data_IF_771787282702
#
_entry.id   IF_771787282702
#
_cell.length_a   1.000
_cell.length_b   1.000
_cell.length_c   1.000
_cell.angle_alpha   90.00
_cell.angle_beta   90.00
_cell.angle_gamma   90.00
#
_symmetry.space_group_name_H-M   'P 1'
#
loop_
_entity.id
_entity.type
_entity.pdbx_description
1 polymer ?
#
# COMPACT_ATOMS: atom_id res chain seq x y z
N UNK A 1 -14.34 35.22 -10.15
CA UNK A 1 -14.90 35.74 -11.44
C UNK A 1 -15.69 37.28 -11.35
N UNK A 2 -15.47 37.85 -11.91
CA UNK A 2 -15.64 39.38 -12.00
C UNK A 2 -17.20 39.50 -12.37
N UNK A 3 -18.16 39.98 -11.38
CA UNK A 3 -19.73 40.58 -12.03
C UNK A 3 -19.27 41.22 -12.30
N UNK A 4 -20.25 41.91 -13.53
CA UNK A 4 -20.19 43.06 -14.02
C UNK A 4 -20.73 43.99 -13.33
N UNK A 5 -20.03 45.22 -13.23
CA UNK A 5 -20.80 46.99 -12.52
C UNK A 5 -20.52 46.80 -10.94
N UNK A 6 -19.43 45.71 -10.61
CA UNK A 6 -18.91 45.67 -9.00
C UNK A 6 -17.75 45.73 -8.97
N UNK A 7 -17.06 46.71 -8.18
CA UNK A 7 -15.79 46.45 -7.42
C UNK A 7 -15.21 44.79 -7.04
N UNK A 8 -14.48 44.11 -7.92
CA UNK A 8 -14.16 42.68 -7.01
C UNK A 8 -13.96 42.79 -5.50
N UNK A 9 -14.93 41.88 -5.26
CA UNK A 9 -15.29 41.23 -3.96
C UNK A 9 -16.23 42.57 -3.17
N UNK A 10 -17.21 43.05 -3.87
CA UNK A 10 -18.22 44.07 -3.15
C UNK A 10 -19.26 43.98 -4.00
N UNK A 11 -19.68 43.10 -4.72
CA UNK A 11 -20.84 42.59 -5.53
C UNK A 11 -22.14 41.92 -3.81
N UNK A 12 -23.14 42.26 -4.20
CA UNK A 12 -24.40 42.20 -3.48
C UNK A 12 -24.75 40.74 -3.90
N UNK A 13 -24.87 39.61 -2.61
CA UNK A 13 -25.23 37.85 -3.06
C UNK A 13 -26.01 37.79 -3.90
N UNK A 14 -27.17 38.63 -4.06
CA UNK A 14 -28.36 38.34 -4.91
C UNK A 14 -27.86 38.70 -6.13
N UNK A 15 -27.03 39.38 -6.65
CA UNK A 15 -26.44 39.61 -7.74
C UNK A 15 -25.62 38.38 -8.38
N UNK A 16 -25.05 37.79 -7.04
CA UNK A 16 -23.59 37.20 -7.48
C UNK A 16 -24.57 35.44 -7.60
N UNK A 17 -25.23 35.35 -6.96
CA UNK A 17 -26.54 34.05 -7.66
C UNK A 17 -27.28 33.54 -8.82
N UNK A 18 -26.82 35.13 -9.36
CA UNK A 18 -27.71 35.26 -11.08
C UNK A 18 -26.75 34.83 -11.33
N UNK A 19 -25.26 35.23 -11.75
CA UNK A 19 -24.65 35.07 -12.27
C UNK A 19 -23.24 34.08 -12.34
N UNK A 20 -23.53 32.79 -10.92
CA UNK A 20 -23.14 31.75 -10.73
C UNK A 20 -24.14 30.88 -10.47
N UNK A 21 -23.71 29.56 -11.03
CA UNK A 21 -24.70 28.15 -11.13
C UNK A 21 -24.57 28.02 -9.55
N UNK A 22 -26.06 28.50 -9.01
CA UNK A 22 -26.00 28.57 -7.42
C UNK A 22 -26.33 27.08 -6.82
N UNK A 23 -27.00 26.07 -8.19
CA UNK A 23 -27.16 24.76 -7.67
C UNK A 23 -25.27 24.02 -7.63
N UNK A 24 -24.36 24.08 -8.25
CA UNK A 24 -22.98 24.03 -8.15
C UNK A 24 -21.99 24.26 -7.42
N UNK A 25 -22.39 25.62 -6.88
CA UNK A 25 -21.96 26.15 -5.43
C UNK A 25 -22.08 25.10 -4.59
N UNK A 26 -24.01 25.21 -4.26
CA UNK A 26 -24.27 24.21 -3.28
C UNK A 26 -23.24 22.67 -3.18
N UNK A 27 -23.83 22.11 -4.05
CA UNK A 27 -23.27 20.95 -4.57
C UNK A 27 -21.20 21.07 -3.59
N UNK A 28 -20.55 22.09 -3.78
CA UNK A 28 -19.33 21.68 -3.48
C UNK A 28 -19.01 21.92 -2.34
N UNK A 29 -20.26 23.02 -1.35
CA UNK A 29 -20.27 23.28 -0.13
C UNK A 29 -20.58 22.41 0.73
N UNK A 30 -21.93 21.80 -0.20
CA UNK A 30 -21.85 20.35 0.94
C UNK A 30 -21.43 19.35 1.02
N UNK A 31 -20.52 19.05 0.18
CA UNK A 31 -19.33 18.04 -0.06
C UNK A 31 -18.41 18.55 0.51
N UNK A 32 -17.42 19.27 0.80
CA UNK A 32 -16.92 20.04 1.88
C UNK A 32 -17.04 19.97 3.13
N UNK A 33 -18.54 20.52 3.55
CA UNK A 33 -19.16 20.30 5.02
C UNK A 33 -19.32 18.52 5.29
N UNK A 34 -19.63 17.52 4.43
CA UNK A 34 -19.02 16.33 4.42
C UNK A 34 -18.18 16.18 4.63
N UNK A 35 -17.13 16.53 4.18
CA UNK A 35 -15.69 16.15 4.49
C UNK A 35 -15.52 16.73 5.80
N UNK A 36 -15.13 17.72 6.58
CA UNK A 36 -15.61 18.16 7.06
C UNK A 36 -15.80 18.44 8.69
N UNK A 37 -16.93 17.02 8.34
CA UNK A 37 -18.14 16.85 9.50
C UNK A 37 -17.42 15.32 9.69
N UNK A 38 -17.16 14.50 8.54
CA UNK A 38 -16.75 12.89 8.99
C UNK A 38 -15.22 13.13 9.50
N UNK A 39 -14.56 14.00 9.20
CA UNK A 39 -12.84 14.26 9.99
C UNK A 39 -13.06 14.24 11.50
N UNK A 40 -14.27 15.06 11.71
CA UNK A 40 -14.24 15.38 12.91
C UNK A 40 -15.02 13.91 13.84
N UNK A 41 -16.15 13.91 13.14
CA UNK A 41 -16.55 11.98 14.01
C UNK A 41 -15.67 11.03 14.04
N UNK A 42 -14.88 11.19 13.40
CA UNK A 42 -13.76 9.89 13.29
C UNK A 42 -12.74 10.57 14.26
N UNK A 43 -12.32 11.68 14.28
CA UNK A 43 -11.45 12.09 15.36
C UNK A 43 -12.34 11.92 17.02
N UNK A 44 -13.53 12.93 16.79
CA UNK A 44 -13.84 12.06 18.06
C UNK A 44 -14.09 11.03 18.65
N UNK A 45 -14.85 9.93 17.68
CA UNK A 45 -15.56 8.72 18.30
C UNK A 45 -13.35 7.49 18.06
N UNK A 46 -12.50 8.50 17.49
CA UNK A 46 -11.02 7.75 17.60
C UNK A 46 -11.34 6.08 16.63
N UNK A 47 -12.17 6.44 15.66
CA UNK A 47 -12.25 5.30 14.48
C UNK A 47 -11.03 5.24 13.51
N UNK A 48 -10.25 4.30 13.41
CA UNK A 48 -9.81 3.65 12.39
C UNK A 48 -10.48 3.39 11.17
N UNK A 49 -10.95 3.72 9.88
CA UNK A 49 -11.77 3.38 9.15
C UNK A 49 -10.47 2.49 8.39
N UNK A 50 -11.07 1.30 7.38
CA UNK A 50 -9.78 0.35 7.09
C UNK A 50 -10.28 0.10 5.35
N UNK A 51 -11.44 0.84 4.78
CA UNK A 51 -11.39 1.70 3.58
C UNK A 51 -12.02 2.73 3.32
N UNK A 52 -12.45 3.14 2.00
CA UNK A 52 -12.97 4.95 2.03
C UNK A 52 -14.18 4.60 2.69
N UNK A 53 -15.15 5.37 3.01
CA UNK A 53 -16.55 5.14 3.32
C UNK A 53 -17.59 5.69 1.90
N UNK A 54 -18.22 4.92 2.58
CA UNK A 54 -19.62 5.31 1.59
C UNK A 54 -20.33 6.55 1.76
N UNK A 55 -21.07 7.46 1.63
CA UNK A 55 -21.18 8.67 1.58
C UNK A 55 -22.77 8.76 0.99
N UNK A 56 -23.83 8.98 1.65
CA UNK A 56 -24.66 9.42 0.73
C UNK A 56 -25.56 10.58 1.08
N UNK A 57 -26.18 11.36 0.97
CA UNK A 57 -26.32 12.74 1.16
C UNK A 57 -28.13 12.76 1.16
N UNK A 58 -28.39 12.60 2.16
CA UNK A 58 -30.47 12.22 2.34
C UNK A 58 -30.77 13.74 1.49
N UNK A 59 -30.34 15.06 2.21
CA UNK A 59 -30.98 16.00 2.47
C UNK A 59 -30.06 17.54 2.78
N UNK A 60 -30.32 18.30 1.46
CA UNK A 60 -29.02 19.56 1.47
C UNK A 60 -29.80 20.82 0.99
N UNK A 61 -31.29 21.10 1.42
CA UNK A 61 -31.96 21.84 0.53
C UNK A 61 -31.51 23.11 1.94
N UNK A 62 -31.63 24.38 1.13
CA UNK A 62 -31.81 25.53 2.02
C UNK A 62 -32.65 25.54 2.82
N UNK A 63 -32.21 26.03 4.49
CA UNK A 63 -33.12 26.49 5.22
C UNK A 63 -33.25 24.92 6.31
N UNK A 64 -33.25 23.68 5.65
CA UNK A 64 -33.10 22.15 6.65
C UNK A 64 -32.06 22.26 7.07
N UNK A 65 -31.74 21.34 7.88
CA UNK A 65 -30.90 21.01 8.80
C UNK A 65 -30.34 19.94 7.56
N UNK A 66 -28.91 19.70 7.40
CA UNK A 66 -28.12 19.18 6.48
C UNK A 66 -28.31 17.71 7.38
N UNK A 67 -28.57 16.55 6.48
CA UNK A 67 -28.55 15.28 6.70
C UNK A 67 -28.04 14.22 5.68
N UNK A 68 -26.61 13.73 6.27
CA UNK A 68 -25.92 13.27 5.35
C UNK A 68 -25.91 11.66 6.36
N UNK A 69 -25.36 9.92 5.65
CA UNK A 69 -25.20 9.13 5.94
C UNK A 69 -23.43 8.57 5.93
N UNK A 70 -22.66 7.81 6.37
CA UNK A 70 -21.49 7.65 6.43
C UNK A 70 -21.76 6.30 6.37
N UNK A 71 -21.33 5.07 5.78
CA UNK A 71 -21.08 3.74 6.20
C UNK A 71 -19.47 3.65 6.06
N UNK A 72 -18.98 3.48 7.47
CA UNK A 72 -17.52 2.92 7.46
C UNK A 72 -17.12 1.53 8.21
N UNK A 73 -16.28 0.72 7.39
CA UNK A 73 -16.12 -0.78 7.31
C UNK A 73 -14.96 -0.52 8.61
N UNK A 74 -15.17 -1.10 9.97
CA UNK A 74 -14.15 -0.62 10.67
C UNK A 74 -13.46 -2.25 10.52
N UNK A 75 -12.11 -2.46 11.57
CA UNK A 75 -11.67 -3.35 11.20
C UNK A 75 -11.76 -4.51 12.25
N UNK A 76 -12.13 -5.80 11.92
CA UNK A 76 -12.27 -6.67 12.88
C UNK A 76 -11.70 -6.45 13.92
N UNK A 77 -12.13 -6.81 14.91
CA UNK A 77 -11.70 -6.77 16.46
C UNK A 77 -11.35 -8.08 16.79
N UNK A 78 -10.16 -8.22 16.62
CA UNK A 78 -9.45 -9.54 16.58
C UNK A 78 -9.13 -9.82 17.99
N UNK A 79 -10.04 -10.70 18.75
CA UNK A 79 -10.02 -11.31 19.85
C UNK A 79 -8.89 -12.80 19.79
N UNK A 80 -7.58 -12.62 20.16
CA UNK A 80 -6.75 -13.49 20.38
C UNK A 80 -7.21 -14.36 21.71
N UNK A 81 -7.54 -15.54 20.99
CA UNK A 81 -7.84 -17.34 21.51
C UNK A 81 -6.35 -17.20 22.77
N UNK A 82 -6.13 -18.38 23.72
CA UNK A 82 -5.30 -18.90 24.01
C UNK A 82 -3.59 -18.91 23.22
N UNK A 83 -3.15 -18.25 22.81
CA UNK A 83 -1.94 -18.36 21.76
C UNK A 83 -0.80 -18.62 22.83
N UNK A 84 -0.62 -18.43 24.45
CA UNK A 84 0.30 -18.90 25.34
C UNK A 84 0.19 -20.38 25.58
N UNK A 85 0.37 -21.43 25.18
CA UNK A 85 0.26 -22.65 24.93
C UNK A 85 0.76 -23.59 23.81
N UNK A 86 1.00 -22.89 22.68
CA UNK A 86 1.43 -23.76 21.50
C UNK A 86 3.00 -23.96 21.47
N UNK A 87 2.97 -25.56 21.73
CA UNK A 87 4.25 -25.67 21.88
C UNK A 87 4.66 -25.94 20.53
N UNK A 88 5.79 -25.29 20.13
CA UNK A 88 6.49 -25.18 18.83
C UNK A 88 7.73 -26.06 18.83
N UNK A 89 7.58 -27.01 18.82
CA UNK A 89 8.96 -28.00 18.49
C UNK A 89 10.17 -27.05 17.15
N UNK A 90 10.97 -26.50 18.38
CA UNK A 90 12.20 -25.90 17.61
C UNK A 90 13.40 -27.15 17.21
N UNK A 91 13.16 -27.01 15.91
CA UNK A 91 14.17 -27.95 15.22
C UNK A 91 15.72 -27.15 15.57
N UNK A 92 16.32 -27.80 15.87
CA UNK A 92 17.57 -27.38 16.00
C UNK A 92 18.32 -28.23 15.32
N UNK A 93 19.13 -27.73 13.96
CA UNK A 93 19.74 -28.52 13.27
C UNK A 93 21.30 -28.10 13.53
N UNK A 94 22.03 -28.81 14.85
CA UNK A 94 23.04 -28.63 14.76
C UNK A 94 24.27 -29.14 13.67
N UNK A 95 25.02 -27.89 13.49
CA UNK A 95 26.14 -27.75 12.15
C UNK A 95 27.39 -28.46 12.40
N UNK A 96 27.48 -29.45 11.60
CA UNK A 96 28.35 -30.21 12.39
C UNK A 96 29.96 -30.31 11.60
N UNK A 97 30.81 -30.48 12.18
CA UNK A 97 32.36 -30.13 11.61
C UNK A 97 32.11 -30.80 9.84
N UNK A 98 31.64 -31.93 9.92
CA UNK A 98 31.59 -32.08 8.24
C UNK A 98 30.76 -30.94 7.49
N UNK A 99 29.68 -30.06 7.89
CA UNK A 99 28.68 -29.11 7.05
C UNK A 99 30.39 -27.92 7.20
N UNK A 100 31.00 -27.89 8.18
CA UNK A 100 32.13 -26.57 8.04
C UNK A 100 32.80 -27.19 6.86
N UNK A 101 33.67 -28.59 6.68
CA UNK A 101 34.47 -28.89 5.98
C UNK A 101 33.80 -29.01 4.42
N UNK A 102 32.91 -29.10 4.04
CA UNK A 102 32.29 -29.19 3.00
C UNK A 102 32.21 -27.97 2.47
N UNK A 103 31.82 -26.70 3.33
CA UNK A 103 31.46 -25.64 2.39
C UNK A 103 33.01 -24.89 2.55
N UNK A 104 34.35 -25.42 3.22
CA UNK A 104 35.08 -24.64 2.80
C UNK A 104 36.02 -25.06 1.98
N UNK A 105 36.35 -26.88 1.42
CA UNK A 105 36.18 -27.36 0.08
C UNK A 105 35.20 -26.43 -0.99
N UNK A 106 34.07 -26.06 -0.45
CA UNK A 106 33.23 -25.46 -1.81
C UNK A 106 34.03 -24.22 -2.25
N UNK A 107 34.03 -23.14 -1.03
CA UNK A 107 34.78 -22.17 -1.22
C UNK A 107 36.04 -22.08 -1.49
N UNK A 108 37.30 -22.65 -1.52
CA UNK A 108 38.33 -22.95 -2.00
C UNK A 108 38.34 -23.88 -3.13
N UNK A 109 37.28 -24.77 -3.57
CA UNK A 109 37.36 -24.88 -5.20
C UNK A 109 36.88 -23.90 -5.99
N UNK A 110 35.97 -23.04 -6.06
CA UNK A 110 35.27 -22.11 -6.46
C UNK A 110 36.05 -20.62 -6.73
N UNK A 111 37.00 -20.73 -5.51
CA UNK A 111 38.08 -19.79 -5.41
C UNK A 111 39.48 -19.91 -6.44
N UNK A 112 39.61 -21.28 -7.00
CA UNK A 112 40.50 -21.99 -7.74
C UNK A 112 40.85 -21.50 -9.04
N UNK A 113 41.78 -20.54 -9.22
CA UNK A 113 42.22 -20.07 -10.37
C UNK A 113 42.14 -21.25 -11.70
N UNK A 114 41.39 -21.32 -12.30
CA UNK A 114 41.80 -22.42 -13.89
C UNK A 114 42.85 -22.05 -14.68
N UNK A 115 43.93 -23.28 -14.79
CA UNK A 115 45.09 -23.03 -16.04
C UNK A 115 44.71 -23.76 -16.96
N UNK A 116 45.36 -23.26 -18.21
CA UNK A 116 44.61 -24.36 -19.60
C UNK A 116 46.26 -25.16 -19.48
N UNK A 117 45.51 -26.57 -19.67
CA UNK A 117 46.27 -27.85 -19.53
C UNK A 117 46.02 -28.35 -20.97
N UNK A 118 47.48 -28.16 -21.98
CA UNK A 118 47.13 -28.99 -23.50
C UNK A 118 48.39 -30.29 -23.97
N UNK A 119 48.67 -30.23 -22.58
CA UNK A 119 50.04 -31.30 -22.98
C UNK A 119 49.15 -32.77 -22.75
N UNK A 120 48.06 -33.09 -21.88
CA UNK A 120 47.39 -34.64 -21.46
C UNK A 120 45.84 -34.61 -21.71
N UNK A 121 44.99 -35.52 -21.91
CA UNK A 121 44.33 -36.20 -22.12
C UNK A 121 43.59 -35.66 -20.63
N UNK A 122 42.20 -35.11 -20.84
CA UNK A 122 41.31 -34.70 -19.40
C UNK A 122 41.51 -35.87 -18.37
N UNK A 123 41.39 -35.24 -17.23
CA UNK A 123 41.22 -36.33 -16.31
C UNK A 123 39.95 -36.11 -14.70
N UNK A 124 39.71 -37.01 -14.15
CA UNK A 124 38.47 -36.53 -13.30
C UNK A 124 39.22 -35.38 -12.21
N UNK A 125 38.50 -34.02 -12.40
CA UNK A 125 38.91 -33.13 -11.90
C UNK A 125 38.93 -31.99 -12.54
N UNK A 126 39.36 -32.08 -13.98
CA UNK A 126 39.25 -31.25 -14.67
C UNK A 126 38.39 -30.43 -15.06
N UNK A 127 38.57 -29.08 -15.73
CA UNK A 127 37.56 -28.09 -15.82
C UNK A 127 37.47 -28.19 -17.34
N UNK A 128 36.64 -28.80 -18.08
CA UNK A 128 36.13 -29.01 -19.29
C UNK A 128 35.15 -27.91 -20.10
N UNK A 129 35.77 -27.46 -20.90
CA UNK A 129 34.11 -26.21 -22.00
C UNK A 129 33.88 -26.86 -22.88
N UNK A 130 33.12 -27.03 -23.02
CA UNK A 130 32.79 -28.01 -24.18
C UNK A 130 31.39 -27.19 -25.11
N UNK A 131 31.21 -27.00 -26.41
CA UNK A 131 30.18 -26.36 -26.70
C UNK A 131 29.44 -27.96 -27.24
N UNK A 132 27.79 -27.93 -27.07
CA UNK A 132 27.23 -28.78 -27.61
C UNK A 132 25.89 -28.24 -28.39
N UNK A 133 26.25 -28.52 -29.62
CA UNK A 133 25.12 -28.09 -30.75
C UNK A 133 24.14 -29.33 -31.15
N UNK A 134 22.59 -29.36 -30.80
CA UNK A 134 21.61 -30.49 -31.01
C UNK A 134 21.19 -29.69 -32.14
N UNK A 135 21.53 -31.03 -33.37
CA UNK A 135 21.09 -31.20 -34.65
C UNK A 135 19.19 -31.12 -34.77
N UNK A 136 18.41 -30.33 -34.60
CA UNK A 136 17.05 -30.44 -35.03
C UNK A 136 16.85 -31.15 -36.61
#
# INVERSE_FOLDING_TARGET
TSVPGFRKGKAPRAILEKFVDTERVRRHAAEEMVDDAYHKAIDQEKIHPYAEPEIDIEQYEDGKPFIFKADVPLPPTVELGEYKGIEVKREVTPVTDEDVESEVKYMQESQATSTKVEDRPAKDGDIVLAEVATKV
#
